data_IF_068759162626
#
_entry.id   IF_068759162626
#
_cell.length_a   1.000
_cell.length_b   1.000
_cell.length_c   1.000
_cell.angle_alpha   90.00
_cell.angle_beta   90.00
_cell.angle_gamma   90.00
#
_symmetry.space_group_name_H-M   'P 1'
#
loop_
_entity.id
_entity.type
_entity.pdbx_description
1 polymer ?
#
# COMPACT_ATOMS: atom_id res chain seq x y z
N UNK A 1 -30.05 15.72 45.23
CA UNK A 1 -31.82 15.01 44.35
C UNK A 1 -31.60 16.38 43.20
N UNK A 2 -31.61 15.49 41.76
CA UNK A 2 -31.89 16.36 40.81
C UNK A 2 -33.61 15.96 40.18
N UNK A 3 -34.32 16.54 39.67
CA UNK A 3 -35.77 16.12 39.42
C UNK A 3 -35.59 16.46 37.72
N UNK A 4 -35.61 16.12 36.86
CA UNK A 4 -35.39 16.68 35.44
C UNK A 4 -37.17 16.60 35.14
N UNK A 5 -38.13 17.96 34.29
CA UNK A 5 -39.10 17.47 33.77
C UNK A 5 -39.44 19.03 33.34
N UNK A 6 -40.78 18.69 32.92
CA UNK A 6 -41.57 19.82 32.19
C UNK A 6 -42.18 20.76 33.24
N UNK A 7 -41.58 21.70 34.00
CA UNK A 7 -42.53 22.63 35.30
C UNK A 7 -43.21 23.05 34.65
N UNK A 8 -43.28 24.00 33.70
CA UNK A 8 -43.96 24.68 33.00
C UNK A 8 -45.36 24.12 32.83
N UNK A 9 -45.72 22.75 32.34
CA UNK A 9 -46.62 22.04 32.09
C UNK A 9 -47.22 21.80 33.12
N UNK A 10 -46.51 21.15 33.94
CA UNK A 10 -47.09 20.61 35.18
C UNK A 10 -47.61 22.00 35.87
N UNK A 11 -47.47 23.34 35.82
CA UNK A 11 -47.64 24.63 36.78
C UNK A 11 -49.45 25.14 36.37
N UNK A 12 -49.47 24.84 34.51
CA UNK A 12 -50.44 25.01 33.46
C UNK A 12 -51.38 23.92 34.41
N UNK A 13 -51.10 22.87 34.74
CA UNK A 13 -51.91 21.56 34.61
C UNK A 13 -52.52 21.81 35.92
N UNK A 14 -51.80 22.14 37.14
CA UNK A 14 -52.34 22.21 38.97
C UNK A 14 -51.85 23.38 39.22
N UNK A 15 -52.60 23.95 40.36
CA UNK A 15 -52.50 25.31 41.14
C UNK A 15 -51.70 25.18 42.28
N UNK A 16 -51.49 23.86 42.43
CA UNK A 16 -50.29 23.10 43.22
C UNK A 16 -49.08 23.81 43.06
N UNK A 17 -48.56 22.64 42.14
CA UNK A 17 -47.58 22.78 41.15
C UNK A 17 -47.20 24.25 40.54
N UNK A 18 -48.39 24.79 40.09
CA UNK A 18 -48.07 26.48 39.92
C UNK A 18 -47.39 26.97 41.28
N UNK A 19 -48.38 27.13 42.18
CA UNK A 19 -47.01 27.69 43.55
C UNK A 19 -45.75 27.40 43.67
N UNK A 20 -46.09 25.95 44.28
CA UNK A 20 -44.07 25.18 43.98
C UNK A 20 -43.52 25.64 43.23
N UNK A 21 -43.63 25.69 41.80
CA UNK A 21 -43.04 25.86 40.60
C UNK A 21 -42.40 27.58 40.51
N UNK A 22 -43.24 28.24 41.48
CA UNK A 22 -43.29 29.64 41.39
C UNK A 22 -41.61 30.01 42.94
N UNK A 23 -42.17 29.13 43.90
CA UNK A 23 -41.04 29.39 44.58
C UNK A 23 -40.02 28.49 44.62
N UNK A 24 -40.18 27.49 43.59
CA UNK A 24 -38.82 26.63 43.19
C UNK A 24 -37.79 27.89 42.03
N UNK A 25 -38.00 29.02 41.44
CA UNK A 25 -37.87 29.51 40.41
C UNK A 25 -37.05 30.87 41.31
N UNK A 26 -38.22 31.53 42.12
CA UNK A 26 -37.57 32.48 43.19
C UNK A 26 -36.46 31.89 44.03
N UNK A 27 -36.45 30.74 44.28
CA UNK A 27 -35.78 30.49 45.48
C UNK A 27 -33.71 29.96 44.63
N UNK A 28 -34.04 29.88 43.25
CA UNK A 28 -32.94 29.35 42.72
C UNK A 28 -32.60 27.93 42.44
N UNK A 29 -34.01 27.74 42.51
CA UNK A 29 -33.56 25.83 42.62
C UNK A 29 -34.27 25.04 41.29
N UNK A 30 -34.53 25.89 40.67
CA UNK A 30 -35.10 25.50 38.94
C UNK A 30 -34.48 26.20 38.33
N UNK A 31 -34.10 25.70 37.38
CA UNK A 31 -33.18 26.47 35.66
C UNK A 31 -33.86 25.92 34.13
N UNK A 32 -33.93 26.79 33.56
CA UNK A 32 -33.40 25.59 31.81
C UNK A 32 -32.23 25.38 31.50
N UNK A 33 -31.29 25.90 32.65
CA UNK A 33 -30.07 25.52 32.02
C UNK A 33 -29.88 24.19 32.60
N UNK A 34 -29.37 23.16 31.55
CA UNK A 34 -28.43 21.68 32.37
C UNK A 34 -27.37 21.60 31.93
N UNK A 35 -26.28 21.62 32.96
CA UNK A 35 -25.16 21.32 32.75
C UNK A 35 -24.85 19.94 32.77
N UNK A 36 -23.86 19.43 31.68
CA UNK A 36 -23.71 18.02 31.12
C UNK A 36 -22.32 18.04 31.59
N UNK A 37 -21.99 16.77 31.71
CA UNK A 37 -19.99 16.70 32.27
C UNK A 37 -19.89 15.49 31.25
N UNK A 38 -18.87 15.45 30.74
CA UNK A 38 -18.18 14.15 30.19
C UNK A 38 -17.54 13.48 31.42
N UNK A 39 -18.22 12.28 31.13
CA UNK A 39 -17.52 11.22 31.86
C UNK A 39 -15.75 10.78 31.67
N UNK A 40 -15.50 10.90 30.49
CA UNK A 40 -14.39 10.46 30.21
C UNK A 40 -13.21 11.85 30.47
N UNK A 41 -13.64 13.49 29.70
CA UNK A 41 -12.20 14.32 29.91
C UNK A 41 -13.62 14.91 31.05
N UNK A 42 -13.59 14.99 31.99
CA UNK A 42 -14.39 15.85 32.86
C UNK A 42 -14.76 17.14 32.73
N UNK A 43 -14.81 17.76 31.02
CA UNK A 43 -15.33 19.15 31.10
C UNK A 43 -16.90 18.66 31.25
N UNK A 44 -17.08 20.16 31.30
CA UNK A 44 -18.60 20.64 31.71
C UNK A 44 -19.50 21.69 30.54
N UNK A 45 -20.41 21.64 30.00
CA UNK A 45 -20.98 22.33 29.15
C UNK A 45 -22.16 22.55 29.67
N UNK A 46 -22.94 24.03 29.33
CA UNK A 46 -24.52 23.86 29.76
C UNK A 46 -25.74 23.94 28.10
N UNK A 47 -26.41 22.99 28.46
CA UNK A 47 -27.48 22.96 27.55
C UNK A 47 -28.43 23.65 27.94
N UNK A 48 -29.08 24.95 26.98
CA UNK A 48 -29.99 25.61 27.50
C UNK A 48 -30.84 25.57 26.10
N UNK A 49 -30.76 24.64 25.11
CA UNK A 49 -32.35 24.57 24.13
C UNK A 49 -31.80 22.67 23.65
N UNK A 50 -32.79 21.84 23.46
CA UNK A 50 -32.48 20.18 23.45
C UNK A 50 -31.61 20.44 22.00
N UNK A 51 -31.82 21.60 20.91
CA UNK A 51 -31.00 21.22 19.76
C UNK A 51 -29.59 21.71 20.17
N UNK A 52 -29.09 21.91 20.98
CA UNK A 52 -27.58 21.80 21.40
C UNK A 52 -26.86 20.65 21.55
N UNK A 53 -27.86 19.99 21.87
CA UNK A 53 -27.19 18.23 22.26
C UNK A 53 -26.66 17.70 21.06
N UNK A 54 -27.39 18.71 19.71
CA UNK A 54 -26.65 17.62 18.48
C UNK A 54 -25.55 18.15 18.36
N UNK A 55 -24.79 19.39 18.56
CA UNK A 55 -23.36 20.33 18.70
C UNK A 55 -22.36 20.22 19.83
N UNK A 56 -22.95 19.98 20.67
CA UNK A 56 -22.24 20.09 22.37
C UNK A 56 -21.99 18.87 22.37
N UNK A 57 -23.29 17.76 22.49
CA UNK A 57 -22.59 16.05 22.65
C UNK A 57 -23.18 15.12 21.57
N UNK A 58 -22.95 15.43 20.22
CA UNK A 58 -23.39 14.25 19.22
C UNK A 58 -23.82 13.39 19.84
N UNK A 59 -22.68 12.78 19.87
CA UNK A 59 -22.18 11.01 20.05
C UNK A 59 -21.98 10.47 21.73
N UNK A 60 -22.70 11.78 22.67
CA UNK A 60 -22.96 11.72 24.10
C UNK A 60 -21.63 11.85 24.76
N UNK A 61 -20.64 12.14 24.05
CA UNK A 61 -19.25 12.46 24.74
C UNK A 61 -19.05 14.03 24.49
N UNK A 62 -18.32 14.37 25.02
CA UNK A 62 -17.72 16.16 24.39
C UNK A 62 -16.96 15.97 23.17
N UNK A 63 -17.32 17.40 22.84
CA UNK A 63 -16.39 17.48 21.37
C UNK A 63 -15.04 17.43 21.40
N UNK A 64 -14.21 17.46 22.29
CA UNK A 64 -12.39 17.12 22.21
C UNK A 64 -12.19 15.61 21.76
N UNK A 65 -11.54 15.49 20.98
CA UNK A 65 -10.76 13.79 20.69
C UNK A 65 -11.16 12.41 21.85
N UNK A 66 -11.45 11.53 21.30
CA UNK A 66 -11.37 10.32 22.16
C UNK A 66 -10.21 10.11 22.65
N UNK A 67 -9.11 10.23 21.67
CA UNK A 67 -7.76 9.89 22.24
C UNK A 67 -7.52 8.23 23.08
N UNK A 68 -8.68 7.30 22.97
CA UNK A 68 -8.44 6.09 23.80
C UNK A 68 -7.28 4.85 22.65
N UNK A 69 -6.75 4.35 23.38
CA UNK A 69 -5.94 3.15 22.57
C UNK A 69 -6.73 2.28 22.20
N UNK A 70 -6.29 2.31 21.15
CA UNK A 70 -7.02 1.10 20.00
C UNK A 70 -6.52 -0.04 19.65
N UNK A 71 -6.59 -1.30 19.76
CA UNK A 71 -6.30 -2.47 19.84
C UNK A 71 -5.15 -2.48 18.98
N UNK A 72 -4.93 -2.29 18.00
CA UNK A 72 -4.08 -1.74 16.78
C UNK A 72 -2.78 -1.04 17.44
N UNK A 73 -2.44 -0.58 18.64
CA UNK A 73 -1.93 0.32 19.04
C UNK A 73 -2.37 1.89 18.85
N UNK A 74 -2.80 2.29 17.80
CA UNK A 74 -3.71 4.03 17.20
C UNK A 74 -4.01 4.08 18.38
N UNK A 75 -4.27 6.12 18.88
CA UNK A 75 -5.54 6.70 19.10
C UNK A 75 -6.76 7.03 18.52
N UNK A 76 -7.54 6.70 18.96
CA UNK A 76 -8.59 7.50 18.51
C UNK A 76 -9.17 8.18 18.07
N UNK A 77 -9.09 8.64 16.91
CA UNK A 77 -9.21 9.61 16.33
C UNK A 77 -10.50 10.40 15.84
N UNK A 78 -11.60 9.83 16.84
CA UNK A 78 -13.25 10.24 16.60
C UNK A 78 -13.27 11.14 17.69
N UNK A 79 -14.22 11.80 17.72
CA UNK A 79 -14.98 12.62 18.96
C UNK A 79 -14.97 12.05 20.17
N UNK A 80 -14.98 12.31 21.40
CA UNK A 80 -15.68 11.77 22.42
C UNK A 80 -16.92 11.09 22.52
N UNK A 81 -16.78 10.07 22.53
CA UNK A 81 -18.44 9.00 22.47
C UNK A 81 -18.66 8.07 23.50
N UNK A 82 -20.01 7.55 24.04
CA UNK A 82 -19.79 6.75 24.83
C UNK A 82 -19.73 5.27 24.62
N UNK A 83 -20.38 5.01 23.27
CA UNK A 83 -20.19 3.59 22.47
C UNK A 83 -18.52 3.14 22.72
N UNK A 84 -18.23 2.10 23.83
CA UNK A 84 -16.93 1.37 23.17
C UNK A 84 -16.85 0.80 22.01
N UNK A 85 -16.52 1.03 20.77
CA UNK A 85 -16.89 0.57 19.79
C UNK A 85 -15.05 0.23 18.73
N UNK A 86 -14.26 0.66 19.44
CA UNK A 86 -13.22 0.83 19.33
C UNK A 86 -12.26 -0.47 19.02
N UNK A 87 -12.47 -1.81 19.36
CA UNK A 87 -12.51 -3.26 18.63
C UNK A 87 -13.09 -3.67 17.44
N UNK A 88 -14.31 -2.89 16.82
CA UNK A 88 -14.87 -3.01 15.94
C UNK A 88 -14.47 -2.36 14.70
N UNK A 89 -13.63 -0.77 15.08
CA UNK A 89 -13.75 -0.03 14.06
C UNK A 89 -12.48 0.19 13.20
N UNK A 90 -12.69 0.22 11.57
CA UNK A 90 -11.22 0.29 10.93
C UNK A 90 -10.09 1.19 11.28
N UNK A 91 -9.20 1.22 12.20
CA UNK A 91 -7.85 2.22 12.21
C UNK A 91 -7.08 2.46 10.64
N UNK A 92 -8.04 4.04 10.03
CA UNK A 92 -7.45 4.48 9.07
C UNK A 92 -6.07 5.32 9.11
N UNK A 93 -5.15 5.23 10.12
CA UNK A 93 -4.15 5.65 10.42
C UNK A 93 -3.06 4.85 9.40
N UNK A 94 -2.40 5.84 9.32
CA UNK A 94 -1.04 5.36 8.32
C UNK A 94 -0.41 4.03 9.10
N UNK A 95 -0.41 2.85 8.77
CA UNK A 95 0.06 1.71 9.28
C UNK A 95 1.86 1.75 9.81
N UNK A 96 1.88 1.51 11.16
CA UNK A 96 3.37 1.73 12.09
C UNK A 96 4.09 0.73 11.90
N UNK A 97 3.79 -0.59 10.90
CA UNK A 97 4.63 -1.72 10.57
C UNK A 97 5.36 -1.58 9.99
N UNK A 98 6.66 -2.39 9.88
CA UNK A 98 7.55 -2.30 8.67
C UNK A 98 7.63 -3.66 8.10
N UNK A 99 8.43 -3.79 6.63
CA UNK A 99 8.70 -4.98 6.38
C UNK A 99 9.22 -6.06 6.84
N UNK A 100 9.62 -7.07 6.45
CA UNK A 100 9.79 -8.34 6.87
C UNK A 100 11.10 -8.66 6.99
N UNK A 101 11.99 -8.45 5.79
CA UNK A 101 13.15 -7.93 5.62
C UNK A 101 13.89 -7.38 6.37
N UNK A 102 14.38 -7.50 7.49
CA UNK A 102 15.40 -6.61 8.21
C UNK A 102 16.50 -6.31 7.71
N UNK A 103 17.48 -6.49 6.49
CA UNK A 103 18.08 -5.46 5.88
C UNK A 103 17.28 -4.31 5.46
N UNK A 104 16.11 -4.23 5.40
CA UNK A 104 15.91 -2.77 4.52
C UNK A 104 14.72 -2.42 5.61
N UNK A 105 13.91 -2.80 6.62
CA UNK A 105 12.70 -2.45 7.28
C UNK A 105 12.00 -1.15 6.90
N UNK A 106 11.71 -1.20 5.44
CA UNK A 106 10.58 0.12 4.77
C UNK A 106 9.41 0.03 5.90
N UNK A 107 9.14 1.09 5.77
CA UNK A 107 7.58 1.55 6.44
C UNK A 107 6.56 1.04 5.73
N UNK A 108 5.86 0.24 6.28
CA UNK A 108 4.65 0.08 5.32
C UNK A 108 4.05 0.97 4.79
N UNK A 109 3.40 1.17 3.93
CA UNK A 109 2.51 2.34 2.80
C UNK A 109 1.18 2.32 2.73
N UNK A 110 0.71 1.13 3.56
CA UNK A 110 -1.19 1.07 3.65
C UNK A 110 -1.64 1.42 5.37
N UNK A 111 -2.57 1.38 5.01
CA UNK A 111 -3.37 1.74 6.62
C UNK A 111 -3.66 0.36 7.71
N UNK A 112 -4.15 1.11 8.72
CA UNK A 112 -3.34 -0.16 9.77
C UNK A 112 -4.33 -1.03 9.93
N UNK A 113 -6.21 -0.51 9.16
CA UNK A 113 -6.69 -1.98 9.14
C UNK A 113 -6.53 -2.62 8.02
N UNK A 114 -5.70 -2.22 6.85
CA UNK A 114 -5.24 -2.93 5.55
C UNK A 114 -4.22 -4.24 6.08
N UNK A 115 -4.26 -5.69 5.64
CA UNK A 115 -2.85 -6.30 5.70
C UNK A 115 -1.72 -5.90 5.05
N UNK A 116 -0.81 -6.08 5.52
CA UNK A 116 0.54 -4.96 5.01
C UNK A 116 0.58 -5.89 3.93
N UNK A 117 0.44 -7.33 4.05
CA UNK A 117 0.80 -7.85 2.50
C UNK A 117 2.31 -7.70 2.58
N UNK A 118 3.13 -8.52 1.36
CA UNK A 118 4.18 -8.21 0.60
C UNK A 118 4.72 -6.72 0.44
N UNK A 119 6.39 -6.39 0.50
CA UNK A 119 6.95 -4.88 0.65
C UNK A 119 7.45 -5.04 -0.83
N UNK A 120 6.42 -3.74 -0.99
CA UNK A 120 6.73 -3.54 -2.85
C UNK A 120 7.76 -2.61 -2.95
N UNK A 121 8.28 -1.88 -2.01
CA UNK A 121 9.22 -0.85 -2.12
C UNK A 121 10.60 -1.32 -2.89
N UNK A 122 11.39 -0.46 -4.06
CA UNK A 122 12.11 -0.69 -5.08
C UNK A 122 13.52 -0.88 -4.38
N UNK A 123 14.12 -1.64 -4.49
CA UNK A 123 15.47 -2.15 -3.93
C UNK A 123 16.78 -2.12 -5.16
N UNK A 124 17.76 -1.59 -5.34
CA UNK A 124 19.03 -1.88 -5.50
C UNK A 124 19.49 -2.91 -4.91
N UNK A 125 19.74 -4.04 -5.54
CA UNK A 125 20.68 -5.20 -5.34
C UNK A 125 22.03 -5.65 -6.43
N UNK A 126 23.24 -5.99 -5.60
CA UNK A 126 24.45 -6.34 -6.22
C UNK A 126 24.00 -8.03 -6.10
N UNK A 127 24.68 -8.21 -7.95
CA UNK A 127 24.38 -9.70 -7.62
C UNK A 127 25.40 -10.16 -7.66
N UNK A 128 26.01 -11.41 -7.64
CA UNK A 128 27.18 -12.43 -7.97
C UNK A 128 27.60 -12.23 -8.71
N UNK A 129 27.30 -11.95 -10.07
CA UNK A 129 27.75 -11.67 -11.13
C UNK A 129 28.64 -10.34 -11.52
N UNK A 130 28.67 -9.75 -10.19
CA UNK A 130 29.22 -7.86 -10.25
C UNK A 130 27.79 -7.24 -10.77
N UNK A 131 26.88 -7.55 -11.47
CA UNK A 131 25.49 -6.57 -11.90
C UNK A 131 24.73 -6.23 -10.92
N UNK A 132 24.50 -4.69 -10.89
CA UNK A 132 23.11 -4.53 -10.11
C UNK A 132 21.79 -4.51 -10.95
N UNK A 133 21.06 -4.88 -10.27
CA UNK A 133 19.70 -4.86 -10.51
C UNK A 133 18.24 -4.21 -9.77
N UNK A 134 17.16 -3.40 -10.16
CA UNK A 134 15.94 -2.76 -9.23
C UNK A 134 15.41 -4.28 -9.25
N UNK A 135 14.89 -4.57 -7.79
CA UNK A 135 13.59 -5.66 -7.84
C UNK A 135 12.90 -4.87 -6.71
N UNK A 136 11.81 -5.88 -6.29
CA UNK A 136 10.75 -5.04 -5.15
C UNK A 136 11.53 -5.95 -4.00
N UNK A 137 11.25 -5.33 -2.46
CA UNK A 137 11.86 -6.06 -1.64
C UNK A 137 11.54 -7.62 -1.28
N UNK A 138 10.86 -7.83 -1.25
CA UNK A 138 10.08 -9.23 -0.97
C UNK A 138 10.72 -10.10 -2.32
N UNK A 139 11.54 -9.94 -3.09
CA UNK A 139 11.70 -10.34 -4.48
C UNK A 139 13.49 -10.31 -4.44
N UNK A 140 14.01 -9.78 -3.50
CA UNK A 140 15.39 -9.65 -3.51
C UNK A 140 16.36 -10.26 -3.31
N UNK A 141 15.52 -11.40 -2.67
CA UNK A 141 16.42 -12.89 -2.82
C UNK A 141 16.53 -13.84 -3.44
N UNK A 142 15.35 -13.51 -4.64
CA UNK A 142 14.94 -14.37 -5.70
C UNK A 142 15.59 -13.44 -7.09
N UNK A 143 16.35 -12.45 -7.02
CA UNK A 143 16.26 -11.75 -8.51
C UNK A 143 17.54 -12.28 -8.91
N UNK A 144 17.49 -11.85 -9.73
CA UNK A 144 18.48 -12.36 -11.20
C UNK A 144 18.84 -11.47 -12.01
N UNK A 145 19.79 -11.88 -13.02
CA UNK A 145 20.44 -11.58 -13.67
C UNK A 145 20.27 -11.70 -15.29
N UNK A 146 19.48 -10.43 -15.45
CA UNK A 146 18.90 -9.74 -16.63
C UNK A 146 19.93 -9.77 -18.19
N UNK A 147 20.91 -9.46 -18.00
CA UNK A 147 21.77 -8.59 -19.01
C UNK A 147 22.19 -10.24 -19.67
N UNK A 148 23.37 -9.48 -20.47
CA UNK A 148 23.65 -10.53 -21.96
C UNK A 148 24.96 -11.14 -21.00
N UNK A 149 25.44 -12.10 -21.32
CA UNK A 149 26.82 -12.46 -20.85
C UNK A 149 27.95 -12.04 -22.07
N UNK A 150 29.22 -11.21 -21.36
CA UNK A 150 29.87 -10.22 -22.19
C UNK A 150 31.08 -11.58 -22.72
N UNK A 151 30.82 -12.40 -22.38
CA UNK A 151 32.38 -13.59 -23.13
C UNK A 151 32.03 -13.38 -24.80
N UNK A 152 33.03 -13.57 -25.42
CA UNK A 152 33.08 -13.49 -26.64
C UNK A 152 33.28 -14.91 -26.85
N UNK A 153 32.45 -15.61 -27.79
CA UNK A 153 32.72 -16.93 -28.66
C UNK A 153 34.22 -17.36 -29.30
N UNK A 154 34.58 -18.21 -29.73
CA UNK A 154 35.88 -18.45 -30.57
C UNK A 154 35.23 -17.82 -31.85
N UNK A 155 34.48 -17.83 -32.40
CA UNK A 155 33.45 -17.21 -33.70
C UNK A 155 33.82 -15.85 -33.50
N UNK A 156 34.14 -14.96 -32.27
CA UNK A 156 34.13 -13.37 -32.35
C UNK A 156 32.56 -13.27 -32.04
N UNK A 157 31.34 -14.15 -31.72
CA UNK A 157 30.44 -13.40 -31.75
C UNK A 157 30.19 -13.38 -30.14
N UNK A 158 29.33 -11.94 -29.56
CA UNK A 158 28.63 -12.38 -28.31
C UNK A 158 28.10 -13.73 -27.87
N UNK A 159 28.27 -14.35 -26.57
CA UNK A 159 27.36 -15.00 -25.98
C UNK A 159 26.27 -14.96 -25.69
N UNK A 160 25.17 -15.75 -26.59
CA UNK A 160 23.68 -15.70 -26.61
C UNK A 160 23.21 -15.67 -25.30
N UNK A 161 23.75 -16.24 -24.06
CA UNK A 161 23.35 -17.15 -22.57
C UNK A 161 23.15 -15.55 -22.30
N UNK A 162 22.37 -15.60 -20.85
CA UNK A 162 22.17 -14.49 -20.27
C UNK A 162 22.93 -14.61 -18.80
N UNK A 163 23.45 -13.83 -18.04
CA UNK A 163 24.74 -13.52 -17.53
C UNK A 163 24.44 -14.17 -16.20
N UNK A 164 25.37 -15.57 -15.14
CA UNK A 164 25.14 -16.51 -14.98
C UNK A 164 24.75 -17.58 -14.73
N UNK A 165 24.23 -17.75 -16.18
CA UNK A 165 23.69 -19.34 -16.78
C UNK A 165 25.21 -19.72 -17.44
N UNK A 166 25.05 -20.69 -17.88
CA UNK A 166 26.12 -21.77 -18.29
C UNK A 166 26.40 -21.34 -19.56
N UNK A 167 27.61 -20.77 -20.23
CA UNK A 167 27.66 -20.44 -21.50
C UNK A 167 27.43 -21.19 -22.12
N UNK A 168 26.43 -21.13 -23.65
CA UNK A 168 26.37 -22.43 -24.40
C UNK A 168 27.52 -21.85 -25.77
N UNK A 169 28.40 -22.97 -26.02
CA UNK A 169 29.60 -22.98 -26.79
C UNK A 169 29.20 -22.79 -28.56
N UNK A 170 27.63 -22.63 -28.49
CA UNK A 170 27.17 -22.71 -30.04
C UNK A 170 26.56 -21.34 -30.14
N UNK A 171 27.32 -20.73 -30.82
CA UNK A 171 27.26 -19.26 -31.61
C UNK A 171 25.43 -19.98 -32.53
N UNK A 172 24.59 -19.19 -32.44
CA UNK A 172 23.15 -18.78 -33.21
C UNK A 172 22.85 -17.55 -33.99
N UNK A 173 23.68 -16.86 -34.01
CA UNK A 173 23.92 -15.54 -34.68
C UNK A 173 24.10 -15.91 -36.42
N UNK A 174 22.99 -14.99 -36.94
CA UNK A 174 23.31 -15.76 -38.48
C UNK A 174 24.18 -14.79 -39.05
N UNK A 175 24.74 -15.56 -39.54
CA UNK A 175 26.02 -15.07 -40.57
C UNK A 175 25.64 -14.84 -42.45
N UNK A 176 26.41 -13.92 -43.13
CA UNK A 176 26.10 -13.72 -44.22
C UNK A 176 27.55 -14.66 -45.32
N UNK A 177 27.32 -16.04 -45.94
CA UNK A 177 28.71 -16.30 -46.69
C UNK A 177 28.26 -15.73 -48.08
N UNK A 178 29.28 -15.52 -48.70
CA UNK A 178 29.30 -15.47 -50.10
C UNK A 178 30.25 -16.23 -50.57
N UNK A 179 29.97 -16.38 -52.00
CA UNK A 179 31.08 -16.69 -53.24
C UNK A 179 31.49 -16.16 -53.82
N UNK A 180 32.79 -15.68 -53.99
CA UNK A 180 33.59 -14.98 -54.90
C UNK A 180 33.42 -15.34 -56.23
N UNK A 181 33.40 -17.13 -56.91
CA UNK A 181 33.23 -17.26 -57.61
C UNK A 181 32.38 -17.07 -58.87
N UNK A 182 30.67 -16.96 -58.09
CA UNK A 182 29.92 -17.01 -58.38
C UNK A 182 28.97 -15.69 -58.05
N UNK A 183 29.40 -15.03 -56.89
CA UNK A 183 28.93 -13.72 -56.29
C UNK A 183 27.80 -13.77 -56.04
N UNK A 184 27.45 -14.74 -55.25
CA UNK A 184 26.02 -15.43 -54.82
C UNK A 184 26.47 -15.52 -53.23
N UNK A 185 25.14 -14.64 -52.18
CA UNK A 185 25.39 -14.45 -50.86
C UNK A 185 23.97 -15.75 -50.38
N UNK A 186 24.58 -16.44 -49.42
CA UNK A 186 23.07 -16.85 -48.09
C UNK A 186 23.59 -17.02 -46.40
N UNK A 187 22.50 -16.86 -46.12
CA UNK A 187 22.43 -16.51 -44.62
C UNK A 187 22.44 -17.99 -44.09
N UNK A 188 23.46 -18.50 -43.17
CA UNK A 188 23.35 -19.01 -41.82
C UNK A 188 23.93 -19.34 -40.86
N UNK A 189 23.27 -20.60 -39.77
CA UNK A 189 23.67 -20.37 -38.18
C UNK A 189 25.05 -20.21 -38.57
N UNK A 190 26.03 -19.16 -37.45
CA UNK A 190 27.11 -19.36 -37.48
C UNK A 190 28.08 -20.38 -37.05
N UNK A 191 27.23 -21.45 -36.08
CA UNK A 191 27.71 -22.89 -36.25
C UNK A 191 28.07 -23.78 -37.38
N UNK A 192 27.13 -23.56 -38.14
CA UNK A 192 27.16 -24.18 -39.57
C UNK A 192 27.89 -23.77 -40.91
N UNK A 193 28.27 -22.20 -40.23
CA UNK A 193 29.23 -21.29 -41.48
C UNK A 193 30.22 -22.37 -42.01
N UNK A 194 30.91 -23.48 -41.59
CA UNK A 194 32.20 -24.05 -41.83
C UNK A 194 31.70 -25.07 -42.61
N UNK A 195 30.75 -25.25 -42.20
CA UNK A 195 30.49 -26.46 -42.96
C UNK A 195 29.29 -26.39 -44.43
N UNK A 196 28.19 -25.51 -44.27
CA UNK A 196 27.91 -24.89 -45.15
C UNK A 196 28.53 -23.83 -46.64
N UNK A 197 30.28 -24.11 -46.69
CA UNK A 197 30.69 -22.93 -47.62
C UNK A 197 30.65 -23.07 -48.75
N UNK A 198 29.43 -24.45 -49.52
CA UNK A 198 29.24 -24.29 -50.86
C UNK A 198 27.94 -23.79 -50.85
N UNK A 199 27.73 -23.16 -52.34
CA UNK A 199 26.26 -22.20 -53.04
C UNK A 199 25.39 -23.03 -52.98
N UNK A 200 24.33 -22.88 -52.54
CA UNK A 200 23.09 -23.72 -52.63
C UNK A 200 22.59 -23.54 -53.83
N UNK A 201 22.87 -22.89 -54.44
CA UNK A 201 22.39 -22.13 -55.73
C UNK A 201 23.35 -23.44 -56.52
N UNK A 202 22.07 -23.98 -57.45
CA UNK A 202 22.78 -24.57 -58.86
C UNK A 202 23.09 -23.53 -60.00
N UNK A 203 24.57 -24.05 -60.12
CA UNK A 203 25.63 -23.45 -61.22
C UNK A 203 25.05 -23.89 -62.71
N UNK A 204 24.67 -22.25 -63.19
CA UNK A 204 24.27 -22.79 -64.63
C UNK A 204 25.22 -23.33 -65.17
N UNK A 205 26.67 -23.47 -64.87
CA UNK A 205 27.62 -23.81 -65.78
C UNK A 205 27.98 -25.28 -66.22
N UNK A 206 27.12 -26.01 -67.14
CA UNK A 206 27.19 -26.92 -67.69
C UNK A 206 28.36 -27.85 -67.83
N UNK A 207 29.35 -28.97 -67.37
CA UNK A 207 30.73 -29.44 -67.52
C UNK A 207 30.54 -30.23 -68.92
N UNK A 208 31.77 -29.61 -69.51
CA UNK A 208 31.81 -29.79 -71.12
C UNK A 208 32.07 -31.26 -71.09
N UNK A 209 31.67 -32.27 -69.87
CA UNK A 209 31.66 -33.64 -70.39
C UNK A 209 30.22 -34.32 -70.53
N UNK A 210 29.09 -34.28 -71.31
CA UNK A 210 28.09 -34.97 -71.65
C UNK A 210 26.66 -34.99 -70.84
#
# INVERSE_FOLDING_TARGET
MYVVGNLAYMADCSSFWRKLAHDMYNKGFADSLFPIRCQRHGNVQVIEHPVEFATKSPEGGCMMICDAEMPCGHKCPRRCHVTDDHDSWDCTQPCSRRCKDERYRHPCQRLCYEPCGDCAHPVQILLKCGHSTNVLCHMSDKAVCHKRCEKILNCGHQCPSTCGKPCDMVCLEPVTLSNDFCNHSWTVVCSEANVSTDCPKRCPKTLSCG
#
